data_IF_316040930619
#
_entry.id   IF_316040930619
#
_cell.length_a   1.000
_cell.length_b   1.000
_cell.length_c   1.000
_cell.angle_alpha   90.00
_cell.angle_beta   90.00
_cell.angle_gamma   90.00
#
_symmetry.space_group_name_H-M   'P 1'
#
loop_
_entity.id
_entity.type
_entity.pdbx_description
1 polymer ?
#
# COMPACT_ATOMS: atom_id res chain seq x y z
N UNK A 1 -0.61 16.49 8.46
CA UNK A 1 -1.54 14.98 8.98
C UNK A 1 -1.35 13.91 8.64
N UNK A 2 -0.80 13.45 7.61
CA UNK A 2 -0.57 12.44 6.95
C UNK A 2 0.91 11.83 7.56
N UNK A 3 1.56 12.43 7.72
CA UNK A 3 3.16 12.20 8.48
C UNK A 3 2.84 11.55 9.85
N UNK A 4 1.58 12.31 10.59
CA UNK A 4 1.37 11.99 12.39
C UNK A 4 0.71 10.58 12.13
N UNK A 5 -0.09 10.29 11.16
CA UNK A 5 -1.05 9.15 11.17
C UNK A 5 0.43 7.75 10.86
N UNK A 6 0.69 7.87 9.72
CA UNK A 6 2.31 7.12 9.29
C UNK A 6 3.03 6.48 10.75
N UNK A 7 3.37 7.34 11.16
CA UNK A 7 3.89 7.08 12.27
C UNK A 7 3.41 6.98 13.50
N UNK A 8 2.54 6.79 13.90
CA UNK A 8 1.50 6.13 14.35
C UNK A 8 1.14 4.52 14.02
N UNK A 9 0.96 4.65 12.52
CA UNK A 9 0.67 3.17 12.36
C UNK A 9 1.92 2.34 12.61
N UNK A 10 3.10 2.68 12.34
CA UNK A 10 4.61 1.92 12.63
C UNK A 10 4.48 1.66 13.88
N UNK A 11 4.52 2.59 15.02
CA UNK A 11 4.65 2.64 16.34
C UNK A 11 3.41 1.51 16.84
N UNK A 12 1.94 1.50 16.29
CA UNK A 12 0.98 0.39 16.56
C UNK A 12 1.56 -0.95 15.89
N UNK A 13 2.42 -1.18 15.07
CA UNK A 13 2.34 -2.33 14.34
C UNK A 13 3.69 -2.98 15.09
N UNK A 14 4.53 -1.90 15.72
CA UNK A 14 5.80 -2.33 16.49
C UNK A 14 5.34 -3.48 18.10
N UNK A 15 4.44 -2.53 18.19
CA UNK A 15 3.35 -2.58 19.43
C UNK A 15 3.13 -3.69 19.44
N UNK A 16 2.20 -4.23 18.19
CA UNK A 16 1.34 -5.37 18.37
C UNK A 16 1.87 -6.68 18.17
N UNK A 17 3.57 -5.99 17.05
CA UNK A 17 4.17 -7.66 17.38
C UNK A 17 4.99 -7.53 18.83
N UNK A 18 4.80 -6.68 20.05
CA UNK A 18 5.77 -6.70 21.41
C UNK A 18 7.32 -6.60 20.96
N UNK A 19 7.76 -5.93 20.02
CA UNK A 19 8.95 -5.27 20.18
C UNK A 19 9.35 -4.10 20.43
N UNK A 20 10.48 -4.01 21.25
CA UNK A 20 10.80 -3.19 21.98
C UNK A 20 11.62 -1.70 20.83
N UNK A 21 11.53 -0.55 20.94
CA UNK A 21 12.32 0.43 20.42
C UNK A 21 13.83 -0.61 20.13
N UNK A 22 14.86 -0.73 21.35
CA UNK A 22 15.95 -1.36 21.10
C UNK A 22 16.11 -2.35 19.74
N UNK A 23 14.72 -2.96 19.84
CA UNK A 23 15.28 -4.13 18.44
C UNK A 23 15.05 -3.20 17.47
N UNK A 24 14.27 -2.44 16.73
CA UNK A 24 14.38 -1.84 15.50
C UNK A 24 15.71 -0.60 15.61
N UNK A 25 16.02 -0.40 16.60
CA UNK A 25 17.13 0.88 16.65
C UNK A 25 18.65 -0.30 16.52
N UNK A 26 18.87 -1.52 16.79
CA UNK A 26 19.47 -2.97 16.48
C UNK A 26 19.69 -2.94 14.93
N UNK A 27 18.59 -3.35 14.69
CA UNK A 27 17.95 -3.90 13.07
C UNK A 27 18.68 -2.60 12.01
N UNK A 28 18.09 -1.31 12.27
CA UNK A 28 18.08 -0.01 11.47
C UNK A 28 19.61 0.65 11.69
N UNK A 29 20.71 0.14 12.71
CA UNK A 29 22.00 0.72 12.90
C UNK A 29 21.67 2.30 13.41
N UNK A 30 20.89 2.27 14.05
CA UNK A 30 20.61 3.89 15.13
C UNK A 30 20.25 3.40 16.86
N UNK A 31 20.36 4.64 17.06
CA UNK A 31 20.32 4.77 18.68
C UNK A 31 18.38 4.51 18.67
N UNK A 32 18.61 3.92 19.98
CA UNK A 32 17.00 3.54 20.75
C UNK A 32 16.16 4.69 21.02
N UNK A 33 16.76 6.01 20.82
CA UNK A 33 16.51 7.29 21.58
C UNK A 33 16.44 8.31 20.00
N UNK A 34 16.61 7.79 18.91
CA UNK A 34 16.22 7.77 17.18
C UNK A 34 14.83 7.29 17.09
N UNK A 35 14.66 6.70 17.35
CA UNK A 35 13.37 5.41 17.26
C UNK A 35 12.38 5.95 18.18
N UNK A 36 12.55 6.35 19.08
CA UNK A 36 11.54 7.28 19.80
C UNK A 36 11.43 8.60 19.70
N UNK A 37 12.36 9.62 18.81
CA UNK A 37 11.91 10.67 18.58
C UNK A 37 11.00 10.24 16.71
N UNK A 38 11.39 9.60 16.36
CA UNK A 38 10.88 9.20 14.82
C UNK A 38 9.30 8.86 15.27
N UNK A 39 9.04 7.94 16.40
CA UNK A 39 7.53 7.37 16.75
C UNK A 39 6.62 8.30 17.57
N UNK A 40 7.44 9.42 17.64
CA UNK A 40 6.81 11.07 18.52
C UNK A 40 6.61 12.15 17.74
N UNK A 41 7.04 11.88 16.53
CA UNK A 41 6.94 13.04 15.78
C UNK A 41 8.03 14.00 16.00
N UNK A 42 9.01 13.64 17.01
CA UNK A 42 10.05 14.84 17.24
C UNK A 42 10.81 15.26 16.11
N UNK A 43 11.11 14.30 15.40
CA UNK A 43 12.17 13.65 14.32
C UNK A 43 11.00 13.51 13.05
N UNK A 44 11.43 13.82 11.60
CA UNK A 44 11.11 14.01 10.62
C UNK A 44 11.62 12.60 10.05
N UNK A 45 11.04 11.04 9.50
CA UNK A 45 11.89 10.46 9.03
C UNK A 45 11.99 10.76 7.13
N UNK A 46 13.00 10.60 6.44
CA UNK A 46 13.11 10.46 5.43
C UNK A 46 12.11 9.14 4.68
N UNK A 47 11.95 8.88 3.61
CA UNK A 47 11.54 7.63 2.33
C UNK A 47 11.82 6.93 3.18
N UNK A 48 13.16 6.74 2.68
CA UNK A 48 14.17 5.61 2.89
C UNK A 48 14.35 4.88 4.73
N UNK A 49 13.80 6.04 5.26
CA UNK A 49 13.73 5.05 6.66
C UNK A 49 12.27 4.82 7.04
N UNK A 50 11.60 5.18 6.46
CA UNK A 50 9.52 4.79 6.40
C UNK A 50 10.03 3.29 5.88
N UNK A 51 10.86 3.06 4.65
CA UNK A 51 10.62 2.16 3.99
C UNK A 51 11.68 0.76 4.84
N UNK A 52 12.83 1.11 5.48
CA UNK A 52 13.57 0.49 6.19
C UNK A 52 12.42 0.08 7.48
N UNK A 53 12.02 1.13 8.05
CA UNK A 53 11.42 0.68 9.36
C UNK A 53 10.55 -0.21 9.07
N UNK A 54 9.14 0.19 8.18
CA UNK A 54 8.05 -1.33 7.40
C UNK A 54 9.03 -2.27 7.35
N UNK A 55 10.19 -2.42 6.37
CA UNK A 55 10.58 -4.04 6.56
C UNK A 55 11.23 -4.29 7.47
N UNK A 56 11.58 -3.91 8.29
CA UNK A 56 12.38 -4.05 9.33
C UNK A 56 11.04 -4.96 10.42
N UNK A 57 9.63 -4.25 10.04
CA UNK A 57 8.49 -5.07 10.78
C UNK A 57 7.60 -5.90 9.90
N UNK A 58 8.08 -6.52 9.01
CA UNK A 58 7.91 -7.16 7.99
C UNK A 58 5.87 -6.92 7.28
N UNK A 59 6.15 -5.80 7.44
CA UNK A 59 5.39 -5.15 6.42
C UNK A 59 5.86 -4.23 5.18
N UNK A 60 4.70 -4.64 3.91
CA UNK A 60 4.69 -4.26 2.87
C UNK A 60 4.73 -2.99 2.96
N UNK A 61 5.30 -1.88 1.66
CA UNK A 61 5.49 -0.36 2.54
C UNK A 61 4.16 -0.07 1.27
N UNK A 62 3.63 -0.71 0.34
CA UNK A 62 2.84 0.00 -0.55
C UNK A 62 1.77 -0.74 -0.27
N UNK A 63 1.21 -1.83 0.86
CA UNK A 63 -0.11 -2.32 1.38
C UNK A 63 -0.15 -0.96 2.82
N UNK A 64 0.98 -0.68 3.33
CA UNK A 64 1.19 0.34 4.00
C UNK A 64 0.45 1.77 3.52
N UNK A 65 1.01 2.21 3.00
CA UNK A 65 0.50 3.45 1.76
C UNK A 65 -0.79 3.36 1.64
N UNK A 66 -1.54 1.78 1.00
CA UNK A 66 -2.68 1.93 0.63
C UNK A 66 -3.84 1.91 1.49
N UNK A 67 -3.16 1.47 3.02
CA UNK A 67 -4.17 1.51 3.95
C UNK A 67 -4.36 2.32 4.88
N UNK A 68 -3.37 3.49 4.59
CA UNK A 68 -3.42 4.47 5.12
C UNK A 68 -3.81 5.69 4.36
N UNK A 69 -4.26 5.80 3.25
CA UNK A 69 -4.84 6.34 1.82
C UNK A 69 -5.97 5.88 2.04
N UNK A 70 -6.93 4.74 2.48
CA UNK A 70 -7.94 4.59 2.64
C UNK A 70 -8.59 4.77 3.90
N UNK A 71 -7.98 5.45 5.04
CA UNK A 71 -8.37 6.13 6.10
C UNK A 71 -8.21 4.76 6.99
N UNK A 72 -7.43 3.62 6.81
CA UNK A 72 -8.12 2.71 7.51
C UNK A 72 -8.63 1.64 7.38
N UNK A 73 -9.44 2.26 5.89
CA UNK A 73 -10.77 1.13 5.77
C UNK A 73 -10.17 -0.06 4.41
N UNK A 74 -10.08 -1.37 5.20
CA UNK A 74 -9.82 -2.27 4.59
C UNK A 74 -10.81 -2.15 2.94
N UNK A 75 -10.29 -1.80 2.25
CA UNK A 75 -10.73 -1.75 0.42
C UNK A 75 -10.46 -2.83 0.17
N UNK A 76 -11.83 -3.67 -0.35
CA UNK A 76 -12.07 -4.60 -0.83
C UNK A 76 -10.83 -5.09 -2.12
N UNK A 77 -10.12 -5.93 -1.94
CA UNK A 77 -9.16 -6.70 -2.80
C UNK A 77 -10.06 -7.33 -3.60
N UNK A 78 -9.83 -7.17 -4.84
CA UNK A 78 -9.88 -8.54 -6.01
C UNK A 78 -9.64 -10.02 -5.83
N UNK A 79 -10.79 -10.74 -5.93
CA UNK A 79 -10.02 -12.24 -5.33
C UNK A 79 -9.34 -12.40 -7.05
N UNK A 80 -9.43 -11.78 -7.88
CA UNK A 80 -8.18 -11.84 -8.57
C UNK A 80 -8.41 -10.93 -9.62
N UNK A 81 -7.55 -10.36 -10.58
CA UNK A 81 -7.53 -9.27 -11.45
C UNK A 81 -7.32 -10.31 -12.60
N UNK A 82 -7.89 -9.74 -14.00
CA UNK A 82 -7.33 -10.62 -15.55
C UNK A 82 -7.56 -9.11 -16.29
N UNK A 83 -5.78 -9.76 -17.09
CA UNK A 83 -5.64 -8.54 -18.08
C UNK A 83 -6.34 -9.54 -19.92
N UNK A 84 -6.88 -8.48 -20.10
CA UNK A 84 -7.61 -8.79 -22.09
C UNK A 84 -6.91 -7.67 -22.46
N UNK A 85 -6.31 -8.46 -23.42
CA UNK A 85 -6.22 -7.91 -24.73
C UNK A 85 -7.16 -8.14 -25.60
N UNK A 86 -7.60 -6.63 -26.07
CA UNK A 86 -8.97 -6.90 -26.96
C UNK A 86 -7.98 -5.85 -28.41
N UNK A 87 -7.86 -6.52 -29.87
CA UNK A 87 -7.29 -6.14 -30.57
C UNK A 87 -8.66 -5.56 -31.98
N UNK A 88 -9.88 -5.35 -31.37
CA UNK A 88 -10.72 -5.57 -32.22
C UNK A 88 -11.69 -4.29 -31.82
N UNK A 89 -12.79 -3.59 -32.19
CA UNK A 89 -13.72 -2.69 -31.68
C UNK A 89 -14.77 -3.54 -31.34
N UNK A 90 -15.45 -4.81 -32.52
CA UNK A 90 -16.28 -5.48 -32.15
C UNK A 90 -16.43 -6.26 -30.78
N UNK A 91 -15.15 -6.85 -30.93
CA UNK A 91 -14.88 -7.72 -29.58
C UNK A 91 -14.68 -6.83 -28.41
N UNK A 92 -14.36 -5.74 -28.41
CA UNK A 92 -14.46 -4.87 -26.78
C UNK A 92 -15.99 -4.41 -26.58
N UNK A 93 -16.75 -4.66 -27.68
CA UNK A 93 -18.04 -3.94 -27.55
C UNK A 93 -18.92 -5.29 -27.29
N UNK A 94 -18.95 -6.21 -27.80
CA UNK A 94 -19.32 -7.53 -27.00
C UNK A 94 -18.87 -8.44 -25.90
N UNK A 95 -17.59 -7.74 -25.56
CA UNK A 95 -16.70 -7.94 -23.90
C UNK A 95 -17.51 -7.28 -22.72
N UNK A 96 -17.68 -6.01 -23.36
CA UNK A 96 -17.93 -4.87 -22.65
C UNK A 96 -19.86 -4.74 -22.30
N UNK A 97 -20.83 -5.78 -23.33
CA UNK A 97 -21.90 -5.84 -23.06
C UNK A 97 -22.10 -7.36 -22.68
N UNK A 98 -21.73 -7.92 -22.65
CA UNK A 98 -21.72 -9.53 -21.77
C UNK A 98 -21.12 -9.08 -20.42
N UNK A 99 -19.91 -8.52 -20.09
CA UNK A 99 -19.73 -7.89 -18.52
C UNK A 99 -20.68 -6.58 -17.73
N UNK A 100 -21.22 -5.74 -18.32
CA UNK A 100 -22.39 -5.22 -18.28
C UNK A 100 -23.86 -6.36 -18.05
N UNK A 101 -23.98 -7.24 -18.56
CA UNK A 101 -25.34 -7.67 -18.09
C UNK A 101 -25.19 -9.39 -17.69
N UNK A 102 -23.80 -9.28 -16.91
CA UNK A 102 -23.45 -10.33 -15.98
C UNK A 102 -24.19 -10.59 -15.05
N UNK A 103 -24.01 -9.41 -14.37
CA UNK A 103 -24.80 -8.64 -12.97
C UNK A 103 -23.71 -9.42 -11.96
N UNK A 104 -22.19 -9.24 -12.31
CA UNK A 104 -20.93 -9.75 -11.53
C UNK A 104 -20.36 -8.22 -10.92
N UNK A 105 -19.89 -8.20 -9.90
CA UNK A 105 -19.31 -7.48 -8.89
C UNK A 105 -17.89 -7.67 -9.16
N UNK A 106 -17.13 -6.67 -10.35
CA UNK A 106 -16.36 -6.41 -10.91
C UNK A 106 -16.26 -4.57 -11.48
N UNK A 107 -14.61 -4.48 -11.60
CA UNK A 107 -14.33 -2.92 -11.41
C UNK A 107 -13.60 -3.46 -12.74
N UNK A 108 -13.81 -2.78 -13.88
CA UNK A 108 -13.05 -2.55 -15.54
C UNK A 108 -12.09 -1.21 -15.43
N UNK A 109 -11.02 -1.41 -15.93
CA UNK A 109 -10.13 -0.21 -15.83
C UNK A 109 -9.68 -0.43 -17.21
N UNK A 110 -9.76 0.27 -18.22
CA UNK A 110 -9.64 0.34 -19.58
C UNK A 110 -8.44 1.53 -20.17
N UNK A 111 -7.27 0.80 -20.46
CA UNK A 111 -6.06 1.60 -20.75
C UNK A 111 -5.73 1.42 -22.35
N UNK A 112 -6.46 3.13 -22.89
CA UNK A 112 -5.82 3.38 -24.63
C UNK A 112 -4.45 2.58 -24.07
N UNK A 113 -3.81 1.22 -25.12
CA UNK A 113 -2.56 1.16 -25.26
C UNK A 113 -2.17 2.05 -26.22
N UNK A 114 -1.37 2.91 -26.55
CA UNK A 114 -1.00 3.85 -27.63
C UNK A 114 -0.14 3.35 -28.37
N UNK A 115 -0.67 2.98 -29.78
CA UNK A 115 0.50 2.16 -30.67
C UNK A 115 1.59 3.10 -30.85
N UNK A 116 2.64 2.49 -30.40
CA UNK A 116 4.43 2.89 -30.75
C UNK A 116 3.94 2.93 -32.51
N UNK A 117 4.22 4.23 -32.97
CA UNK A 117 4.35 3.74 -34.84
C UNK A 117 5.83 3.54 -34.52
#
# INVERSE_FOLDING_TARGET
MFMKELLEFLRNERLNKHLKQAYLAEKLGVDESTISRWESGQITMDFLQIVNYATVLEIDVYEMFAYLASNGQDLPRPIAEVHVEVYTKEAYNSLMQYLANSGMDITIKSTKLKRWK
#
